data_IF_241622715273
#
_entry.id   IF_241622715273
#
_cell.length_a   1.000
_cell.length_b   1.000
_cell.length_c   1.000
_cell.angle_alpha   90.00
_cell.angle_beta   90.00
_cell.angle_gamma   90.00
#
_symmetry.space_group_name_H-M   'P 1'
#
loop_
_entity.id
_entity.type
_entity.pdbx_description
1 polymer ?
#
# COMPACT_ATOMS: atom_id res chain seq x y z
N UNK A 1 -38.39 -42.78 -51.70
CA UNK A 1 -36.77 -42.58 -51.56
C UNK A 1 -37.19 -41.21 -49.97
N UNK A 2 -36.19 -41.39 -48.97
CA UNK A 2 -36.87 -40.79 -47.86
C UNK A 2 -36.44 -39.43 -47.74
N UNK A 3 -37.32 -38.79 -47.34
CA UNK A 3 -37.79 -37.17 -46.76
C UNK A 3 -37.30 -37.45 -45.47
N UNK A 4 -36.06 -37.35 -45.14
CA UNK A 4 -35.40 -37.33 -43.33
C UNK A 4 -35.71 -36.11 -42.27
N UNK A 5 -37.03 -36.12 -41.54
CA UNK A 5 -37.03 -35.18 -40.74
C UNK A 5 -36.07 -34.54 -39.65
N UNK A 6 -35.14 -34.22 -39.67
CA UNK A 6 -34.49 -34.32 -38.14
C UNK A 6 -33.41 -33.52 -38.63
N UNK A 7 -32.98 -32.83 -38.79
CA UNK A 7 -31.56 -31.59 -38.09
C UNK A 7 -32.31 -30.26 -38.15
N UNK A 8 -32.25 -30.00 -37.06
CA UNK A 8 -32.74 -28.59 -36.50
C UNK A 8 -31.15 -27.86 -36.66
N UNK A 9 -31.24 -26.76 -38.42
CA UNK A 9 -30.56 -25.70 -38.43
C UNK A 9 -31.11 -24.46 -37.49
N UNK A 10 -30.33 -24.59 -36.58
CA UNK A 10 -30.12 -23.61 -35.26
C UNK A 10 -28.87 -24.29 -34.54
N UNK A 11 -27.90 -23.29 -34.22
CA UNK A 11 -27.35 -22.43 -33.42
C UNK A 11 -25.78 -21.83 -34.25
N UNK A 12 -25.91 -20.66 -34.04
CA UNK A 12 -24.19 -20.36 -34.57
C UNK A 12 -23.15 -20.69 -34.00
N UNK A 13 -22.03 -20.34 -34.06
CA UNK A 13 -21.10 -21.21 -33.45
C UNK A 13 -21.37 -20.85 -32.21
N UNK A 14 -21.01 -22.49 -31.65
CA UNK A 14 -20.71 -22.75 -30.57
C UNK A 14 -19.62 -22.25 -29.38
N UNK A 15 -19.65 -21.05 -28.82
CA UNK A 15 -18.98 -20.17 -28.20
C UNK A 15 -19.11 -21.30 -27.12
N UNK A 16 -17.89 -22.17 -26.67
CA UNK A 16 -17.25 -22.34 -25.57
C UNK A 16 -17.26 -21.73 -24.65
N UNK A 17 -18.33 -21.81 -23.44
CA UNK A 17 -18.46 -20.62 -22.20
C UNK A 17 -16.52 -21.20 -21.84
N UNK A 18 -15.74 -20.39 -21.84
CA UNK A 18 -14.03 -20.91 -21.71
C UNK A 18 -14.20 -21.06 -19.55
N UNK A 19 -14.43 -22.10 -19.08
CA UNK A 19 -14.65 -22.25 -17.70
C UNK A 19 -13.33 -22.15 -16.83
N UNK A 20 -12.42 -21.08 -17.41
CA UNK A 20 -11.70 -20.75 -17.17
C UNK A 20 -11.27 -19.40 -16.45
N UNK A 21 -12.20 -17.98 -16.85
CA UNK A 21 -11.36 -17.04 -16.73
C UNK A 21 -12.11 -16.45 -15.09
N UNK A 22 -12.42 -17.54 -14.12
CA UNK A 22 -13.06 -17.49 -12.75
C UNK A 22 -11.96 -17.44 -11.59
N UNK A 23 -11.03 -18.41 -12.18
CA UNK A 23 -9.98 -18.57 -11.09
C UNK A 23 -8.54 -17.72 -11.02
N UNK A 24 -8.21 -17.25 -12.20
CA UNK A 24 -7.03 -16.61 -12.76
C UNK A 24 -7.30 -15.23 -12.54
N UNK A 25 -8.46 -14.72 -12.18
CA UNK A 25 -8.83 -13.40 -12.00
C UNK A 25 -8.54 -13.31 -10.52
N UNK A 26 -9.55 -14.44 -9.47
CA UNK A 26 -9.10 -14.05 -7.83
C UNK A 26 -8.53 -14.80 -7.59
N UNK A 27 -7.57 -15.31 -7.99
CA UNK A 27 -5.73 -15.53 -8.07
C UNK A 27 -5.06 -13.71 -7.92
N UNK A 28 -5.19 -13.13 -8.87
CA UNK A 28 -4.87 -11.96 -8.98
C UNK A 28 -5.22 -11.08 -7.54
N UNK A 29 -6.40 -10.80 -7.62
CA UNK A 29 -7.01 -10.11 -6.07
C UNK A 29 -6.41 -10.80 -5.48
N UNK A 30 -6.05 -11.98 -5.15
CA UNK A 30 -5.30 -12.48 -3.51
C UNK A 30 -4.24 -11.81 -3.51
N UNK A 31 -3.82 -11.87 -4.36
CA UNK A 31 -1.88 -11.70 -4.31
C UNK A 31 -1.92 -10.24 -4.00
N UNK A 32 -2.78 -9.07 -4.80
CA UNK A 32 -2.85 -7.78 -4.23
C UNK A 32 -3.38 -7.48 -2.88
N UNK A 33 -4.01 -7.87 -2.29
CA UNK A 33 -4.82 -7.75 -0.98
C UNK A 33 -3.32 -7.92 0.06
N UNK A 34 -2.68 -9.66 0.01
CA UNK A 34 -1.39 -9.77 1.08
C UNK A 34 -0.36 -9.08 0.76
N UNK A 35 -0.07 -8.59 -0.58
CA UNK A 35 1.25 -7.62 -0.93
C UNK A 35 0.79 -6.35 0.37
N UNK A 36 -0.49 -5.87 0.23
CA UNK A 36 -0.95 -4.50 0.76
C UNK A 36 -0.76 -5.04 2.21
N UNK A 37 -0.93 -6.11 2.83
CA UNK A 37 -0.70 -6.60 4.17
C UNK A 37 0.51 -6.28 4.41
N UNK A 38 1.50 -7.15 3.86
CA UNK A 38 2.79 -6.92 3.60
C UNK A 38 3.33 -5.55 3.87
N UNK A 39 3.14 -4.23 2.92
CA UNK A 39 3.25 -3.10 3.53
C UNK A 39 3.19 -2.35 4.71
N UNK A 40 1.42 -2.66 4.82
CA UNK A 40 1.67 -2.46 6.20
C UNK A 40 2.35 -2.50 7.37
N UNK A 41 2.16 -4.27 7.27
CA UNK A 41 3.74 -4.46 8.46
C UNK A 41 4.91 -4.25 8.15
N UNK A 42 5.38 -3.91 7.29
CA UNK A 42 6.30 -2.88 7.28
C UNK A 42 6.32 -1.71 7.51
N UNK A 43 5.66 -0.79 7.00
CA UNK A 43 4.99 0.33 7.45
C UNK A 43 4.99 0.70 8.90
N UNK A 44 4.03 -0.26 9.55
CA UNK A 44 3.80 -0.02 10.98
C UNK A 44 5.51 -0.02 11.75
N UNK A 45 6.36 -1.36 11.27
CA UNK A 45 7.63 -1.23 12.09
C UNK A 45 8.54 -0.06 11.62
N UNK A 46 8.53 0.72 10.47
CA UNK A 46 9.06 2.37 10.10
C UNK A 46 8.33 2.86 11.07
N UNK A 47 7.26 3.27 11.62
CA UNK A 47 6.38 3.94 12.14
C UNK A 47 6.68 3.80 13.61
N UNK A 48 6.70 2.96 14.14
CA UNK A 48 7.49 2.64 15.74
C UNK A 48 8.82 2.85 15.81
N UNK A 49 9.77 2.71 14.47
CA UNK A 49 11.19 3.30 14.66
C UNK A 49 11.06 4.96 14.51
N UNK A 50 10.14 5.41 13.45
CA UNK A 50 10.29 6.94 13.66
C UNK A 50 9.62 7.51 14.74
N UNK A 51 8.34 7.07 15.75
CA UNK A 51 8.59 7.38 16.92
C UNK A 51 9.75 7.25 18.15
N UNK A 52 10.49 6.48 18.07
CA UNK A 52 11.56 6.10 18.63
C UNK A 52 12.61 7.37 18.27
N UNK A 53 12.75 7.49 16.95
CA UNK A 53 13.67 8.92 16.58
C UNK A 53 13.43 10.26 16.76
N UNK A 54 12.02 10.26 16.84
CA UNK A 54 11.07 12.01 17.43
C UNK A 54 11.23 11.66 19.16
N UNK A 55 11.35 10.20 20.09
CA UNK A 55 11.17 10.91 21.57
C UNK A 55 12.91 10.90 21.28
N UNK A 56 13.90 10.21 20.74
CA UNK A 56 15.22 10.64 20.82
C UNK A 56 15.29 12.09 20.98
N UNK A 57 14.87 12.18 19.42
CA UNK A 57 15.72 14.05 18.78
C UNK A 57 14.48 14.40 20.00
N UNK A 58 14.15 14.71 20.46
CA UNK A 58 12.70 15.25 21.42
C UNK A 58 13.65 15.54 22.62
N UNK A 59 14.06 14.33 23.41
CA UNK A 59 15.65 14.55 24.46
C UNK A 59 16.28 15.49 24.05
N UNK A 60 16.90 15.09 23.09
CA UNK A 60 18.68 15.73 22.48
C UNK A 60 17.99 17.50 22.17
N UNK A 61 16.76 17.88 22.01
CA UNK A 61 16.34 19.34 21.77
C UNK A 61 16.49 19.70 23.14
N UNK A 62 15.56 18.93 24.05
CA UNK A 62 15.07 19.73 25.55
C UNK A 62 16.77 19.61 25.82
N UNK A 63 17.65 18.76 25.89
CA UNK A 63 19.04 18.74 26.59
C UNK A 63 20.05 20.10 25.86
N UNK A 64 19.68 20.25 24.44
CA UNK A 64 19.90 21.62 23.72
C UNK A 64 19.71 23.00 24.89
N UNK A 65 18.55 22.82 24.22
CA UNK A 65 17.68 23.97 25.46
C UNK A 65 18.06 24.26 26.90
N UNK A 66 18.15 23.19 27.52
CA UNK A 66 19.01 23.07 28.76
C UNK A 66 20.14 23.96 28.77
N UNK A 67 20.90 23.34 27.74
CA UNK A 67 22.51 23.84 28.20
C UNK A 67 22.50 24.94 26.89
N UNK A 68 21.97 25.34 26.13
CA UNK A 68 23.00 26.34 25.59
C UNK A 68 21.33 27.29 25.36
N UNK A 69 20.18 27.18 25.73
CA UNK A 69 19.31 28.17 25.57
C UNK A 69 18.73 28.41 23.76
N UNK A 70 19.17 27.43 23.01
CA UNK A 70 19.34 27.88 21.86
C UNK A 70 18.54 26.47 20.96
N UNK A 71 17.68 26.96 20.21
CA UNK A 71 17.33 25.45 19.46
C UNK A 71 17.94 25.42 18.35
N UNK A 72 18.36 23.65 17.67
CA UNK A 72 19.05 23.43 17.29
C UNK A 72 17.79 23.41 15.85
N UNK A 73 18.18 23.99 14.58
CA UNK A 73 17.23 23.91 13.88
C UNK A 73 17.49 22.98 12.70
N UNK A 74 18.40 22.40 12.75
CA UNK A 74 18.96 20.87 11.95
C UNK A 74 17.92 19.82 12.51
N UNK A 75 17.85 19.52 14.08
CA UNK A 75 17.41 18.43 14.49
C UNK A 75 15.70 19.07 14.12
N UNK A 76 14.82 20.11 14.50
CA UNK A 76 13.72 20.68 13.87
C UNK A 76 13.13 19.90 12.71
N UNK A 77 14.26 20.70 11.26
CA UNK A 77 13.52 20.40 10.44
C UNK A 77 13.49 18.85 9.95
N UNK A 78 14.57 18.02 10.57
CA UNK A 78 14.77 16.30 10.92
C UNK A 78 13.52 15.96 11.08
N UNK A 79 12.97 16.76 12.20
CA UNK A 79 11.49 15.81 12.46
C UNK A 79 10.12 16.25 12.32
N UNK A 80 10.32 17.82 11.67
CA UNK A 80 9.69 18.00 10.68
C UNK A 80 9.15 16.96 9.05
N UNK A 81 10.23 16.99 8.75
CA UNK A 81 10.44 15.91 7.15
C UNK A 81 10.04 14.41 8.13
N UNK A 82 10.23 14.04 9.09
CA UNK A 82 9.70 12.23 9.67
C UNK A 82 8.34 12.80 9.55
N UNK A 83 7.64 13.93 10.52
CA UNK A 83 6.62 14.09 11.02
C UNK A 83 5.24 14.30 9.43
N UNK A 84 5.66 14.35 8.16
CA UNK A 84 5.26 14.43 7.43
C UNK A 84 5.01 13.37 6.54
N UNK A 85 6.40 12.41 6.47
CA UNK A 85 6.19 11.20 5.88
C UNK A 85 5.63 10.29 6.94
N UNK A 86 5.26 10.33 8.21
CA UNK A 86 4.27 9.68 8.96
C UNK A 86 2.83 9.57 9.37
N UNK A 87 2.52 10.80 8.43
CA UNK A 87 1.18 11.48 8.18
C UNK A 87 0.85 10.60 6.80
N UNK A 88 1.87 10.55 5.69
CA UNK A 88 0.97 10.30 4.28
C UNK A 88 1.26 8.27 5.13
N UNK A 89 2.27 8.04 5.78
CA UNK A 89 2.03 5.90 6.07
C UNK A 89 1.04 6.18 6.61
N UNK A 90 0.23 6.59 7.16
CA UNK A 90 -0.72 6.52 8.50
C UNK A 90 -2.37 6.65 7.61
N UNK A 91 -2.39 7.61 6.50
CA UNK A 91 -2.99 7.63 5.27
C UNK A 91 -2.93 6.14 4.56
N UNK A 92 -2.01 6.12 3.94
CA UNK A 92 -1.78 4.81 3.32
C UNK A 92 -2.56 3.79 4.68
N UNK A 93 -1.80 3.58 5.65
CA UNK A 93 -2.42 2.21 6.63
C UNK A 93 -3.48 2.12 6.87
N UNK A 94 -4.25 3.41 7.07
CA UNK A 94 -6.16 3.51 7.05
C UNK A 94 -6.93 3.57 5.82
N UNK A 95 -6.11 3.27 4.68
CA UNK A 95 -6.91 2.95 3.14
C UNK A 95 -7.34 4.01 2.72
N UNK A 96 -6.46 5.01 3.21
CA UNK A 96 -7.27 6.90 2.75
C UNK A 96 -6.81 6.71 1.47
N UNK A 97 -5.46 6.53 0.97
CA UNK A 97 -5.25 6.33 -0.02
C UNK A 97 -4.35 4.78 -0.14
N UNK A 98 -4.32 4.43 -1.82
CA UNK A 98 -3.24 3.54 -2.21
C UNK A 98 -2.22 3.43 -2.67
N UNK A 99 -1.50 5.03 -2.66
CA UNK A 99 0.05 5.72 -3.00
C UNK A 99 0.85 5.24 -1.67
N UNK A 100 1.86 4.69 -2.35
CA UNK A 100 3.13 3.96 -1.07
C UNK A 100 3.90 5.42 -1.09
N UNK A 101 4.13 5.44 0.52
CA UNK A 101 4.55 6.28 0.96
C UNK A 101 6.35 5.91 0.50
N UNK A 102 7.31 7.24 1.22
CA UNK A 102 8.56 6.86 0.26
C UNK A 102 9.24 5.93 1.46
N UNK A 103 9.77 4.96 0.79
CA UNK A 103 11.13 5.31 -0.24
C UNK A 103 10.39 4.89 -1.81
N UNK A 104 8.88 3.94 -2.13
CA UNK A 104 8.69 3.37 -3.13
C UNK A 104 7.86 4.44 -3.88
N UNK A 105 7.98 5.57 -3.76
CA UNK A 105 6.52 6.23 -4.24
C UNK A 105 8.10 6.74 -5.57
N UNK A 106 6.99 6.14 -6.81
CA UNK A 106 7.55 6.32 -7.97
C UNK A 106 7.69 8.16 -8.25
N UNK A 107 8.93 8.73 -8.85
CA UNK A 107 9.59 10.31 -8.88
C UNK A 107 8.97 10.53 -10.07
#
# INVERSE_FOLDING_TARGET
>A
MTNDPTLPEDDGPVTLDEPGTGADAAEHDKNAIWMRLLYMIIFAVLFGVSETILALGAILQFGFLLFTRKRNEKIAEFGATLSDWMRDVARFQTAVTEDKPFPWSET
#
